data_IF_718034270278
#
_entry.id   IF_718034270278
#
_cell.length_a   1.000
_cell.length_b   1.000
_cell.length_c   1.000
_cell.angle_alpha   90.00
_cell.angle_beta   90.00
_cell.angle_gamma   90.00
#
_symmetry.space_group_name_H-M   'P 1'
#
loop_
_entity.id
_entity.type
_entity.pdbx_description
1 polymer ?
#
# COMPACT_ATOMS: atom_id res chain seq x y z
N UNK A 1 -2.52 12.96 43.16
CA UNK A 1 -3.28 13.56 42.86
C UNK A 1 -3.35 14.33 41.75
N UNK A 2 -4.42 14.38 40.74
CA UNK A 2 -4.87 15.01 39.36
C UNK A 2 -3.78 14.83 38.32
N UNK A 3 -3.19 13.55 38.63
CA UNK A 3 -2.21 12.71 37.25
C UNK A 3 -2.74 11.76 36.98
N UNK A 4 -3.40 11.69 35.58
CA UNK A 4 -3.55 10.54 34.73
C UNK A 4 -2.26 10.01 34.19
N UNK A 5 -2.52 8.62 33.65
CA UNK A 5 -1.58 7.97 32.97
C UNK A 5 -2.12 8.49 31.41
N UNK A 6 -0.61 8.60 30.70
CA UNK A 6 -0.84 8.81 29.55
C UNK A 6 -1.25 7.78 28.33
N UNK A 7 -2.36 7.73 27.84
CA UNK A 7 -3.00 7.11 27.07
C UNK A 7 -1.68 5.54 26.13
N UNK A 8 -1.05 6.70 25.73
CA UNK A 8 -0.18 5.92 24.49
C UNK A 8 0.84 4.66 25.33
N UNK A 9 1.32 5.07 26.49
CA UNK A 9 1.97 4.12 27.35
C UNK A 9 1.37 2.67 27.35
N UNK A 10 0.02 2.41 27.32
CA UNK A 10 -0.95 0.93 27.10
C UNK A 10 -1.52 1.15 26.35
N UNK A 11 -2.09 1.71 25.14
CA UNK A 11 -2.51 1.31 23.90
C UNK A 11 -2.28 0.62 23.14
N UNK A 12 -0.96 0.56 22.56
CA UNK A 12 -0.34 -0.59 21.79
C UNK A 12 -0.64 -2.22 21.94
N UNK A 13 -0.60 -2.59 23.91
CA UNK A 13 -1.22 -4.01 24.08
C UNK A 13 -2.53 -4.21 23.59
N UNK A 14 -3.47 -3.08 23.16
CA UNK A 14 -4.51 -3.38 22.36
C UNK A 14 -4.80 -4.47 20.54
N UNK A 15 -3.33 -4.24 20.19
CA UNK A 15 -2.96 -5.10 18.98
C UNK A 15 -2.71 -6.28 19.55
N UNK A 16 -2.54 -6.82 21.21
CA UNK A 16 -2.62 -8.13 21.38
C UNK A 16 -3.92 -8.45 21.97
N UNK A 17 -4.42 -7.51 22.38
CA UNK A 17 -6.11 -7.80 22.55
C UNK A 17 -6.61 -8.23 21.26
N UNK A 18 -7.08 -7.49 20.33
CA UNK A 18 -7.74 -7.57 19.30
C UNK A 18 -7.26 -8.87 18.35
N UNK A 19 -5.66 -9.24 18.76
CA UNK A 19 -5.86 -10.72 18.21
C UNK A 19 -6.11 -11.87 18.87
N UNK A 20 -5.95 -11.88 20.08
CA UNK A 20 -6.56 -12.39 21.17
C UNK A 20 -8.08 -12.81 21.06
N UNK A 21 -9.03 -11.53 21.18
CA UNK A 21 -10.64 -11.53 20.85
C UNK A 21 -10.84 -12.33 19.38
N UNK A 22 -9.80 -11.60 18.52
CA UNK A 22 -9.90 -12.39 16.87
C UNK A 22 -10.01 -13.90 16.71
N UNK A 23 -9.00 -14.26 17.66
CA UNK A 23 -8.93 -15.89 16.86
C UNK A 23 -9.61 -16.93 17.90
N UNK A 24 -10.22 -16.43 19.18
CA UNK A 24 -11.13 -16.76 20.06
C UNK A 24 -12.36 -16.60 18.95
N UNK A 25 -12.68 -15.91 18.60
CA UNK A 25 -14.15 -16.04 17.56
C UNK A 25 -13.85 -16.63 16.39
N UNK A 26 -12.60 -17.14 15.67
CA UNK A 26 -12.46 -18.36 14.75
C UNK A 26 -12.35 -19.42 15.27
N UNK A 27 -11.68 -19.43 16.60
CA UNK A 27 -11.57 -20.76 16.97
C UNK A 27 -9.71 -21.29 17.18
N UNK A 28 -8.72 -20.34 16.49
CA UNK A 28 -7.72 -20.64 16.44
C UNK A 28 -6.80 -19.83 17.26
N UNK A 29 -5.63 -20.26 17.36
CA UNK A 29 -4.58 -20.19 18.70
C UNK A 29 -4.08 -18.87 18.37
N UNK A 30 -3.60 -17.74 18.87
CA UNK A 30 -3.07 -16.08 19.35
C UNK A 30 -1.68 -16.18 18.60
N UNK A 31 -1.15 -17.05 19.62
CA UNK A 31 0.11 -17.09 20.48
C UNK A 31 1.27 -17.72 19.25
N UNK A 32 0.85 -18.01 18.30
CA UNK A 32 1.75 -18.17 17.08
C UNK A 32 2.04 -16.31 16.14
N UNK A 33 1.14 -15.95 16.93
CA UNK A 33 1.13 -14.26 15.68
C UNK A 33 1.98 -12.92 16.72
N UNK A 34 2.68 -13.61 18.03
CA UNK A 34 3.18 -12.97 18.83
C UNK A 34 4.02 -13.20 19.88
N UNK A 35 4.35 -14.42 19.04
CA UNK A 35 5.23 -15.37 20.17
C UNK A 35 6.11 -16.04 19.76
N UNK A 36 5.68 -16.71 18.16
CA UNK A 36 6.60 -17.59 17.00
C UNK A 36 8.07 -16.31 16.86
N UNK A 37 9.13 -17.01 17.05
CA UNK A 37 10.52 -16.05 16.39
C UNK A 37 10.54 -16.50 14.74
N UNK A 38 9.54 -17.03 14.08
CA UNK A 38 9.45 -17.00 12.99
C UNK A 38 8.39 -15.84 12.26
N UNK A 39 7.77 -15.80 13.04
CA UNK A 39 6.61 -14.91 12.59
C UNK A 39 7.30 -13.41 12.27
N UNK A 40 6.91 -12.72 11.38
CA UNK A 40 7.24 -11.47 11.33
C UNK A 40 6.06 -9.81 11.51
N UNK A 41 6.61 -9.48 12.76
CA UNK A 41 5.56 -8.25 13.42
C UNK A 41 5.95 -7.30 12.55
N UNK A 42 5.09 -6.13 11.49
CA UNK A 42 5.49 -5.14 10.87
C UNK A 42 4.19 -4.17 11.45
N UNK A 43 4.31 -2.83 11.76
CA UNK A 43 3.48 -1.91 12.39
C UNK A 43 3.77 -1.11 11.29
N UNK A 44 2.29 -1.11 10.83
CA UNK A 44 2.62 0.29 9.64
C UNK A 44 1.70 1.40 10.46
N UNK A 45 2.26 2.67 10.48
CA UNK A 45 2.40 4.10 11.32
C UNK A 45 2.02 5.11 11.12
N UNK A 46 1.89 6.20 11.38
CA UNK A 46 2.11 7.52 10.82
C UNK A 46 3.18 8.12 11.76
N UNK A 47 3.76 9.15 11.31
CA UNK A 47 5.14 9.78 12.10
C UNK A 47 5.22 10.13 13.62
N UNK A 48 3.87 10.54 13.98
CA UNK A 48 3.08 10.98 15.13
C UNK A 48 3.14 9.88 16.12
N UNK A 49 3.35 8.62 15.72
CA UNK A 49 3.52 7.08 17.01
C UNK A 49 4.60 6.74 16.60
N UNK A 50 5.67 7.24 16.27
CA UNK A 50 7.68 6.57 16.01
C UNK A 50 7.97 5.90 17.82
N UNK A 51 8.05 6.69 18.62
CA UNK A 51 7.65 7.21 19.73
C UNK A 51 7.14 5.88 20.08
N UNK A 52 6.53 5.79 20.04
CA UNK A 52 5.40 4.28 20.97
C UNK A 52 5.60 3.16 20.49
N UNK A 53 5.97 2.95 19.22
CA UNK A 53 5.76 1.81 18.48
C UNK A 53 7.73 1.12 18.28
N UNK A 54 8.66 2.08 18.37
CA UNK A 54 9.95 2.24 18.12
C UNK A 54 10.58 2.11 19.57
N UNK A 55 9.95 2.14 20.25
CA UNK A 55 10.47 2.59 21.63
C UNK A 55 10.27 2.27 22.88
N UNK A 56 8.39 2.92 22.83
CA UNK A 56 7.91 2.43 24.53
C UNK A 56 7.50 0.69 24.11
N UNK A 57 6.72 0.89 22.98
CA UNK A 57 6.30 -0.68 23.13
C UNK A 57 7.21 -1.70 23.20
N UNK A 58 8.17 -1.70 22.28
CA UNK A 58 9.41 -2.81 22.38
C UNK A 58 10.08 -3.09 23.29
N UNK A 59 9.94 -1.87 24.12
CA UNK A 59 10.88 -2.15 25.33
C UNK A 59 9.59 -2.83 26.50
N UNK A 60 8.44 -2.67 26.37
CA UNK A 60 7.43 -3.31 27.52
C UNK A 60 7.62 -4.47 26.77
N UNK A 61 7.55 -5.04 25.14
CA UNK A 61 7.26 -6.29 25.23
C UNK A 61 8.64 -7.34 25.54
N UNK A 62 9.76 -6.68 25.05
CA UNK A 62 11.07 -7.10 25.64
C UNK A 62 11.28 -7.35 27.42
N UNK A 63 10.63 -6.65 28.33
CA UNK A 63 10.48 -6.29 29.44
C UNK A 63 9.66 -7.59 29.84
N UNK A 64 8.83 -7.97 29.38
CA UNK A 64 7.87 -9.03 29.73
C UNK A 64 8.48 -10.24 29.12
N UNK A 65 9.34 -10.58 28.24
CA UNK A 65 9.99 -11.65 28.11
C UNK A 65 9.12 -12.40 26.89
N UNK A 66 8.32 -12.87 26.84
CA UNK A 66 7.77 -14.00 25.73
C UNK A 66 7.45 -13.32 24.72
N UNK A 67 7.08 -12.23 24.22
CA UNK A 67 6.44 -11.14 23.06
C UNK A 67 8.01 -11.28 22.11
N UNK A 68 7.55 -11.71 20.56
CA UNK A 68 8.71 -11.35 19.30
C UNK A 68 8.63 -9.38 19.40
N UNK A 69 9.35 -8.77 18.79
CA UNK A 69 9.74 -7.62 18.13
C UNK A 69 9.33 -6.94 17.18
N UNK A 70 9.03 -6.07 16.83
CA UNK A 70 8.69 -5.46 15.72
C UNK A 70 10.28 -5.71 14.85
N UNK A 71 9.94 -6.34 13.53
CA UNK A 71 11.47 -6.73 12.57
C UNK A 71 10.87 -5.27 11.62
N UNK A 72 10.09 -4.44 11.55
CA UNK A 72 10.05 -3.21 10.50
C UNK A 72 8.94 -2.46 10.87
N UNK A 73 9.03 -1.23 11.18
CA UNK A 73 7.97 0.09 11.45
C UNK A 73 8.24 0.67 10.27
N UNK A 74 7.25 0.46 9.33
CA UNK A 74 6.89 1.84 7.77
C UNK A 74 5.93 2.73 8.55
N UNK A 75 6.92 3.80 8.69
CA UNK A 75 5.92 5.01 9.13
C UNK A 75 6.08 6.04 7.93
N UNK A 76 4.63 6.27 8.10
CA UNK A 76 4.54 7.32 6.62
C UNK A 76 4.63 8.55 7.70
N UNK A 77 4.80 9.93 6.55
CA UNK A 77 5.08 11.28 6.59
C UNK A 77 3.19 11.35 6.49
N UNK A 78 2.69 13.28 6.82
CA UNK A 78 1.61 13.29 6.61
C UNK A 78 1.35 13.67 4.96
N UNK A 79 0.03 13.41 5.15
CA UNK A 79 -0.72 13.37 3.62
C UNK A 79 -1.53 14.59 3.97
N UNK A 80 -1.58 15.70 3.01
CA UNK A 80 -2.14 17.03 3.26
C UNK A 80 -3.56 16.88 1.76
N UNK A 81 -4.43 17.62 2.25
CA UNK A 81 -5.58 17.80 1.06
C UNK A 81 -5.34 18.88 0.13
N UNK A 82 -5.10 19.82 -0.17
CA UNK A 82 -5.52 20.63 -1.32
C UNK A 82 -4.25 21.70 -0.68
N UNK A 83 -2.94 21.36 -0.44
CA UNK A 83 -1.86 22.29 0.91
C UNK A 83 -2.34 22.28 2.18
N UNK A 84 -3.71 21.80 2.37
CA UNK A 84 -4.30 22.05 3.96
C UNK A 84 -3.91 20.71 4.37
N UNK A 85 -3.63 20.71 6.25
CA UNK A 85 -3.74 19.49 7.00
C UNK A 85 -4.90 19.35 6.80
N UNK A 86 -5.55 17.51 6.75
CA UNK A 86 -6.71 17.05 6.76
C UNK A 86 -7.14 16.98 7.92
N UNK A 87 -8.12 17.79 7.98
CA UNK A 87 -8.70 17.26 9.89
C UNK A 87 -10.29 17.39 9.69
N UNK A 88 -11.03 16.20 10.42
CA UNK A 88 -11.87 15.98 10.52
C UNK A 88 -13.13 16.84 11.58
N UNK A 89 -12.57 17.22 12.83
CA UNK A 89 -13.10 18.80 12.83
C UNK A 89 -13.51 19.90 12.12
N UNK A 90 -12.51 19.95 11.44
CA UNK A 90 -13.03 21.30 9.84
C UNK A 90 -13.96 20.52 9.11
N UNK A 91 -14.30 19.24 8.99
CA UNK A 91 -14.81 19.26 8.08
C UNK A 91 -13.61 18.95 6.90
N UNK A 92 -12.27 18.98 6.76
CA UNK A 92 -11.84 18.98 5.50
C UNK A 92 -11.06 17.78 5.54
N UNK A 93 -11.77 16.70 4.51
CA UNK A 93 -10.94 15.54 4.37
C UNK A 93 -11.81 15.27 3.23
N UNK A 94 -11.36 14.23 2.66
CA UNK A 94 -12.19 13.59 1.50
C UNK A 94 -13.20 12.16 2.52
N UNK A 95 -14.25 12.47 2.48
CA UNK A 95 -15.33 11.51 3.02
C UNK A 95 -15.35 9.82 1.79
N UNK A 96 -14.74 8.80 2.21
CA UNK A 96 -15.00 7.66 1.17
C UNK A 96 -16.41 7.63 0.89
N UNK A 97 -17.57 7.79 1.76
CA UNK A 97 -19.05 7.11 1.29
C UNK A 97 -19.40 8.31 0.51
N UNK A 98 -18.73 9.60 0.45
CA UNK A 98 -19.52 10.74 -0.71
C UNK A 98 -18.16 10.58 -1.57
N UNK A 99 -17.24 9.63 -1.48
CA UNK A 99 -16.36 9.55 -3.04
C UNK A 99 -17.03 8.35 -3.72
N UNK A 100 -17.50 7.67 -2.80
CA UNK A 100 -17.69 6.27 -3.52
C UNK A 100 -19.57 6.62 -4.00
N UNK A 101 -20.54 7.63 -3.82
CA UNK A 101 -21.21 8.42 -4.41
C UNK A 101 -21.50 8.77 -5.59
N UNK A 102 -20.17 9.92 -5.27
CA UNK A 102 -19.55 10.96 -6.65
C UNK A 102 -18.90 10.37 -7.76
N UNK A 103 -18.47 9.55 -7.15
CA UNK A 103 -17.43 8.03 -8.17
C UNK A 103 -17.04 6.62 -8.28
N UNK A 104 -18.83 6.55 -9.08
CA UNK A 104 -19.60 5.05 -8.29
C UNK A 104 -18.18 4.46 -9.12
N UNK A 105 -17.80 2.78 -8.49
CA UNK A 105 -16.60 1.94 -9.75
C UNK A 105 -15.39 2.56 -9.94
N UNK A 106 -15.14 3.60 -8.80
CA UNK A 106 -13.74 4.57 -8.86
C UNK A 106 -13.10 4.15 -8.27
N UNK A 107 -13.08 3.67 -6.86
CA UNK A 107 -12.59 3.22 -6.00
C UNK A 107 -10.86 2.68 -6.31
N UNK A 108 -11.06 1.43 -7.20
CA UNK A 108 -9.34 1.24 -7.50
C UNK A 108 -8.77 2.72 -8.22
N UNK A 109 -8.94 3.40 -8.87
CA UNK A 109 -8.90 4.84 -9.35
C UNK A 109 -7.91 5.79 -8.32
N UNK A 110 -9.30 5.85 -6.87
CA UNK A 110 -8.18 6.48 -5.47
C UNK A 110 -7.06 6.17 -4.86
N UNK A 111 -7.68 4.67 -5.05
CA UNK A 111 -6.34 3.54 -4.37
C UNK A 111 -4.92 3.56 -5.28
N UNK A 112 -5.21 3.88 -6.49
CA UNK A 112 -4.11 4.49 -7.37
C UNK A 112 -3.57 5.34 -6.99
N UNK A 113 -4.18 6.38 -6.82
CA UNK A 113 -3.68 8.15 -6.57
C UNK A 113 -3.16 7.84 -5.55
N UNK A 114 -3.94 7.44 -4.17
CA UNK A 114 -3.40 8.05 -3.19
C UNK A 114 -1.73 7.01 -2.80
N UNK A 115 -1.60 5.73 -3.39
CA UNK A 115 -0.60 4.73 -3.44
C UNK A 115 0.33 5.97 -4.26
N UNK A 116 0.31 6.43 -4.98
CA UNK A 116 1.14 7.13 -5.70
C UNK A 116 1.55 8.48 -5.22
N UNK A 117 0.36 8.75 -4.47
CA UNK A 117 1.28 10.21 -3.38
C UNK A 117 1.31 9.70 -2.04
N UNK A 118 1.44 8.48 -1.62
CA UNK A 118 1.68 7.82 -0.21
C UNK A 118 3.39 8.82 -0.06
N UNK A 119 2.55 9.63 1.13
CA UNK A 119 3.82 10.00 1.89
C UNK A 119 4.94 8.83 2.18
N UNK A 120 5.81 8.67 2.28
CA UNK A 120 6.39 7.23 2.79
C UNK A 120 8.08 7.96 2.89
N UNK A 121 8.43 9.33 2.41
CA UNK A 121 9.78 9.59 2.73
C UNK A 121 9.90 11.43 3.38
N UNK A 122 8.70 11.98 2.98
CA UNK A 122 8.11 13.37 3.12
C UNK A 122 6.71 13.81 2.87
N UNK A 123 6.36 14.77 3.68
CA UNK A 123 4.96 15.00 3.40
C UNK A 123 4.63 14.77 2.34
N UNK A 124 3.19 14.40 1.75
CA UNK A 124 2.55 15.07 0.51
C UNK A 124 1.59 15.52 0.92
N UNK A 125 0.51 15.93 -0.37
CA UNK A 125 -0.69 16.40 -0.81
C UNK A 125 -1.50 16.13 -1.64
N UNK A 126 -2.63 15.42 -1.42
CA UNK A 126 -3.54 14.81 -2.26
C UNK A 126 -4.17 16.30 -2.92
N UNK A 127 -4.51 16.22 -4.05
CA UNK A 127 -5.28 17.60 -5.28
C UNK A 127 -6.16 16.71 -6.33
N UNK A 128 -7.57 17.14 -6.22
CA UNK A 128 -7.93 16.77 -7.12
C UNK A 128 -7.45 16.63 -8.32
N UNK A 129 -6.88 18.06 -9.17
CA UNK A 129 -6.48 18.28 -10.32
C UNK A 129 -4.99 16.94 -10.15
N UNK A 130 -4.28 16.60 -9.16
CA UNK A 130 -3.24 15.05 -9.29
C UNK A 130 -4.21 14.59 -9.72
N UNK A 131 -5.39 14.00 -8.77
CA UNK A 131 -5.96 12.97 -9.19
C UNK A 131 -6.77 12.63 -10.44
N UNK A 132 -7.06 13.91 -11.18
CA UNK A 132 -7.60 13.84 -12.39
C UNK A 132 -6.31 13.40 -13.51
N UNK A 133 -5.25 14.48 -13.52
CA UNK A 133 -4.34 14.03 -14.07
C UNK A 133 -3.45 12.87 -14.50
N UNK A 134 -3.24 12.43 -12.81
CA UNK A 134 -2.65 10.92 -12.85
C UNK A 134 -4.17 9.99 -13.45
N UNK A 135 -5.31 9.88 -12.98
CA UNK A 135 -6.48 8.95 -13.58
C UNK A 135 -6.14 9.01 -15.65
N UNK A 136 -5.94 9.95 -16.08
CA UNK A 136 -5.85 10.14 -17.12
C UNK A 136 -4.42 10.22 -17.90
N UNK A 137 -3.37 10.60 -17.15
CA UNK A 137 -2.28 10.36 -18.63
C UNK A 137 -1.49 9.18 -17.96
N UNK A 138 -1.91 8.20 -17.09
CA UNK A 138 -1.69 7.34 -16.27
C UNK A 138 -2.53 6.00 -16.39
N UNK A 139 -3.18 6.16 -15.67
CA UNK A 139 -4.57 4.73 -16.20
C UNK A 139 -5.04 4.68 -17.51
N UNK A 140 -5.61 5.42 -18.04
CA UNK A 140 -6.01 5.77 -19.64
C UNK A 140 -5.30 6.02 -20.24
N UNK A 141 -3.97 6.69 -20.53
CA UNK A 141 -3.01 6.71 -21.27
C UNK A 141 -2.13 5.70 -21.55
N UNK A 142 -1.81 5.15 -20.42
CA UNK A 142 -0.23 4.21 -20.10
C UNK A 142 -1.00 2.61 -20.36
N UNK A 143 -1.73 2.22 -19.03
CA UNK A 143 -2.33 1.32 -18.88
C UNK A 143 -3.49 0.84 -19.56
N UNK A 144 -4.76 1.55 -19.44
CA UNK A 144 -6.08 1.68 -20.30
C UNK A 144 -5.36 1.43 -22.11
N UNK A 145 -4.86 2.36 -22.86
CA UNK A 145 -3.80 2.22 -23.93
C UNK A 145 -3.77 0.95 -24.01
N UNK A 146 -2.87 0.16 -23.32
CA UNK A 146 -2.03 -1.19 -23.44
C UNK A 146 -3.05 -1.84 -23.44
N UNK A 147 -3.83 -1.80 -22.76
CA UNK A 147 -4.68 -3.42 -22.41
C UNK A 147 -5.75 -3.34 -24.18
N UNK A 148 -6.14 -1.84 -24.21
CA UNK A 148 -6.97 -1.68 -25.38
C UNK A 148 -6.02 -2.16 -26.70
N UNK A 149 -4.78 -1.85 -26.66
CA UNK A 149 -4.47 -2.18 -27.83
C UNK A 149 -4.24 -3.36 -28.02
N UNK A 150 -3.68 -4.37 -26.75
CA UNK A 150 -3.77 -6.06 -26.89
C UNK A 150 -5.16 -6.43 -27.71
N UNK A 151 -6.30 -6.04 -27.02
CA UNK A 151 -7.43 -6.67 -26.79
C UNK A 151 -8.01 -5.98 -28.98
N UNK A 152 -7.66 -4.92 -28.94
CA UNK A 152 -8.11 -4.69 -30.50
C UNK A 152 -7.79 -5.60 -31.71
N UNK A 153 -5.71 -5.39 -31.61
CA UNK A 153 -5.39 -6.14 -31.92
C UNK A 153 -5.46 -7.64 -32.16
N UNK A 154 -5.74 -8.49 -30.68
CA UNK A 154 -5.93 -9.50 -30.70
C UNK A 154 -7.16 -10.06 -31.24
N UNK A 155 -8.29 -8.89 -31.20
CA UNK A 155 -9.88 -9.39 -32.10
C UNK A 155 -9.31 -9.12 -33.79
N UNK A 156 -8.49 -8.30 -34.11
CA UNK A 156 -8.81 -7.86 -35.59
C UNK A 156 -7.93 -9.09 -36.24
N UNK A 157 -6.76 -9.19 -35.32
CA UNK A 157 -5.75 -10.55 -36.23
C UNK A 157 -5.93 -11.89 -35.82
N UNK A 158 -6.50 -12.38 -34.70
CA UNK A 158 -6.69 -13.28 -34.40
C UNK A 158 -8.17 -13.73 -33.85
N UNK A 159 -9.53 -13.20 -34.18
CA UNK A 159 -10.61 -12.99 -33.84
C UNK A 159 -10.68 -13.22 -32.69
N UNK A 160 -10.16 -13.01 -31.63
CA UNK A 160 -10.53 -13.05 -30.25
C UNK A 160 -9.96 -13.84 -29.36
N UNK A 161 -8.81 -14.66 -30.16
CA UNK A 161 -8.42 -16.23 -29.96
C UNK A 161 -6.76 -15.98 -29.59
N UNK A 162 -6.50 -15.97 -28.21
CA UNK A 162 -4.82 -16.01 -27.91
C UNK A 162 -4.24 -16.73 -28.76
N UNK A 163 -3.44 -16.50 -29.93
CA UNK A 163 -2.58 -17.32 -30.68
C UNK A 163 -1.30 -18.36 -30.19
N UNK A 164 -1.05 -18.92 -30.77
CA UNK A 164 -0.16 -20.40 -30.27
C UNK A 164 1.37 -19.48 -30.07
N UNK A 165 2.24 -19.08 -29.42
CA UNK A 165 3.14 -18.61 -29.38
C UNK A 165 4.30 -19.47 -30.52
N UNK A 166 4.70 -18.30 -31.18
CA UNK A 166 5.97 -18.90 -32.53
C UNK A 166 7.07 -18.40 -31.93
N UNK A 167 8.16 -18.33 -32.78
CA UNK A 167 9.58 -18.42 -32.75
C UNK A 167 9.99 -17.55 -31.87
N UNK A 168 10.55 -16.73 -31.06
CA UNK A 168 11.09 -15.62 -30.45
C UNK A 168 11.61 -15.43 -31.00
N UNK A 169 11.73 -13.73 -31.32
CA UNK A 169 12.65 -12.65 -32.10
C UNK A 169 13.62 -11.82 -31.07
N UNK A 170 14.92 -11.31 -30.79
CA UNK A 170 15.52 -10.80 -30.41
C UNK A 170 14.68 -9.73 -29.55
N UNK A 171 14.39 -8.81 -30.37
CA UNK A 171 13.47 -8.14 -29.89
C UNK A 171 12.15 -8.65 -28.86
N UNK A 172 12.04 -9.82 -29.36
CA UNK A 172 10.72 -10.30 -27.73
C UNK A 172 11.23 -10.55 -26.76
N UNK A 173 12.80 -11.36 -27.02
CA UNK A 173 13.66 -11.96 -25.94
C UNK A 173 14.06 -10.55 -24.83
N UNK A 174 14.57 -9.74 -25.19
CA UNK A 174 14.53 -8.37 -24.91
C UNK A 174 13.39 -7.66 -24.12
N UNK A 175 12.58 -7.81 -24.60
CA UNK A 175 11.59 -7.33 -23.96
C UNK A 175 10.72 -8.39 -23.02
N UNK A 176 10.87 -9.06 -22.97
CA UNK A 176 10.93 -10.44 -21.72
C UNK A 176 11.96 -10.63 -20.83
N UNK A 177 12.92 -10.25 -21.09
CA UNK A 177 14.11 -10.05 -19.94
C UNK A 177 13.71 -8.85 -19.51
N UNK A 178 13.34 -7.55 -19.65
CA UNK A 178 13.00 -6.57 -19.02
C UNK A 178 11.69 -6.68 -18.34
N UNK A 179 10.81 -7.34 -18.37
CA UNK A 179 9.46 -7.29 -17.36
C UNK A 179 10.32 -8.23 -16.22
N UNK A 180 11.24 -9.48 -16.56
CA UNK A 180 11.60 -10.38 -15.62
C UNK A 180 11.79 -9.09 -14.50
N UNK A 181 12.92 -8.23 -15.42
CA UNK A 181 13.75 -7.33 -14.41
C UNK A 181 13.18 -6.65 -13.83
N UNK A 182 12.37 -6.00 -14.22
CA UNK A 182 10.66 -4.93 -13.38
C UNK A 182 10.08 -5.71 -12.49
N UNK A 183 9.95 -7.09 -13.42
CA UNK A 183 8.95 -7.60 -12.05
C UNK A 183 9.67 -7.82 -10.41
N UNK A 184 11.26 -8.06 -10.83
CA UNK A 184 12.09 -8.57 -9.67
C UNK A 184 12.08 -7.14 -8.76
N UNK A 185 11.95 -5.99 -9.56
CA UNK A 185 12.62 -4.95 -8.72
C UNK A 185 11.15 -4.58 -8.27
N UNK A 186 9.90 -5.01 -8.51
CA UNK A 186 8.64 -4.77 -8.08
C UNK A 186 8.26 -5.71 -6.71
N UNK A 187 8.44 -6.67 -6.47
CA UNK A 187 8.96 -7.55 -5.55
C UNK A 187 10.01 -7.19 -4.92
N UNK A 188 10.90 -6.55 -5.31
CA UNK A 188 11.62 -6.12 -4.00
C UNK A 188 11.33 -4.75 -3.10
N UNK A 189 10.87 -3.79 -3.94
CA UNK A 189 10.24 -2.81 -3.35
C UNK A 189 8.80 -3.06 -2.78
N UNK A 190 8.41 -4.44 -3.14
CA UNK A 190 7.21 -4.36 -2.18
C UNK A 190 7.83 -4.87 -1.04
N UNK A 191 8.84 -6.14 -0.68
CA UNK A 191 9.05 -6.49 0.34
C UNK A 191 9.71 -5.36 1.35
N UNK A 192 10.05 -4.49 1.20
CA UNK A 192 10.30 -2.98 1.33
C UNK A 192 9.62 -1.62 2.18
N UNK A 193 8.60 -2.23 1.37
CA UNK A 193 7.47 -1.45 1.78
C UNK A 193 7.48 0.10 1.47
N UNK A 194 7.80 -0.22 -0.14
CA UNK A 194 7.80 1.17 -0.89
C UNK A 194 7.24 0.85 -2.16
N UNK A 195 6.24 1.47 -1.90
CA UNK A 195 4.86 0.64 -2.44
C UNK A 195 4.82 1.85 -4.08
N UNK A 196 5.21 3.37 -3.72
CA UNK A 196 4.97 4.20 -4.68
C UNK A 196 6.22 4.15 -6.30
N UNK A 197 7.40 3.21 -5.49
CA UNK A 197 8.46 2.87 -6.02
C UNK A 197 7.82 1.49 -7.44
N UNK A 198 7.45 0.70 -6.39
CA UNK A 198 6.13 -0.71 -6.96
C UNK A 198 5.63 -0.35 -8.24
N UNK A 199 4.74 0.52 -7.50
CA UNK A 199 3.31 1.12 -8.85
C UNK A 199 4.16 1.65 -9.69
N UNK A 200 5.35 2.74 -9.56
CA UNK A 200 5.84 3.14 -10.58
C UNK A 200 6.29 2.08 -11.90
N UNK A 201 7.40 1.26 -10.91
CA UNK A 201 7.79 0.44 -12.35
C UNK A 201 6.58 -0.77 -12.77
N UNK A 202 5.27 -1.14 -11.90
CA UNK A 202 4.49 -1.59 -12.89
C UNK A 202 3.74 -0.74 -13.86
N UNK A 203 3.82 0.19 -14.09
CA UNK A 203 3.15 1.06 -15.03
C UNK A 203 4.27 1.79 -15.65
N UNK A 204 5.45 0.64 -15.61
CA UNK A 204 7.24 1.36 -16.35
C UNK A 204 6.80 -0.47 -17.56
N UNK A 205 6.17 -1.62 -17.09
CA UNK A 205 6.28 -3.27 -17.98
C UNK A 205 4.90 -2.05 -18.86
N UNK A 206 4.03 -1.33 -18.68
CA UNK A 206 2.88 -0.95 -19.54
C UNK A 206 3.52 -0.56 -20.50
N UNK A 207 4.24 0.23 -20.64
CA UNK A 207 5.53 1.61 -21.27
C UNK A 207 6.31 0.64 -22.12
N UNK A 208 6.78 -0.61 -21.79
CA UNK A 208 7.13 -1.64 -23.01
C UNK A 208 6.60 -1.67 -24.41
#
# INVERSE_FOLDING_TARGET
EGKVLYVWFDAPIGYISSTKEWAARVGKDWEPYWKDEKTKLIHFIGKDNIVFHCVIFPAMLKAEGSYILPENVPANEFLNLEGNKLSTSKNWAVWLNEYLEAFPNQQDTLRYVITANAPETKDNDFTWRDFQARNNNELVAIYGNFINRVMVLTEKYYKGVVPTMGTLTQVDKEVFAQIKELTQKIEQSLERYRFREAQQELMNIARL
#
